data_IF_423893589107
#
_entry.id   IF_423893589107
#
_cell.length_a   1.000
_cell.length_b   1.000
_cell.length_c   1.000
_cell.angle_alpha   90.00
_cell.angle_beta   90.00
_cell.angle_gamma   90.00
#
_symmetry.space_group_name_H-M   'P 1'
#
loop_
_entity.id
_entity.type
_entity.pdbx_description
1 polymer ?
#
# COMPACT_ATOMS: atom_id res chain seq x y z
N UNK A 1 30.01 -15.43 -20.34
CA UNK A 1 29.95 -16.74 -20.17
C UNK A 1 28.44 -16.95 -20.47
N UNK A 2 28.08 -18.39 -20.93
CA UNK A 2 26.95 -18.63 -21.60
C UNK A 2 26.10 -18.33 -20.71
N UNK A 3 24.58 -17.84 -21.94
CA UNK A 3 23.82 -17.31 -20.95
C UNK A 3 22.82 -17.99 -20.38
N UNK A 4 22.23 -18.63 -19.30
CA UNK A 4 21.94 -19.02 -18.35
C UNK A 4 20.13 -19.18 -19.29
N UNK A 5 19.44 -20.94 -18.51
CA UNK A 5 18.46 -20.69 -19.19
C UNK A 5 17.13 -20.01 -18.49
N UNK A 6 16.49 -19.37 -19.52
CA UNK A 6 15.07 -18.83 -18.72
C UNK A 6 14.68 -20.09 -17.93
N UNK A 7 13.76 -18.89 -16.24
CA UNK A 7 12.87 -19.88 -15.80
C UNK A 7 11.78 -20.08 -15.94
N UNK A 8 11.41 -21.36 -15.85
CA UNK A 8 10.19 -22.03 -16.55
C UNK A 8 9.00 -22.19 -15.30
N UNK A 9 8.26 -21.23 -15.14
CA UNK A 9 7.14 -21.59 -14.26
C UNK A 9 6.33 -22.44 -14.53
N UNK A 10 6.47 -23.51 -13.08
CA UNK A 10 5.50 -24.40 -12.83
C UNK A 10 3.87 -23.77 -12.46
N UNK A 11 2.55 -24.14 -13.07
CA UNK A 11 1.24 -23.87 -13.12
C UNK A 11 1.03 -23.96 -11.63
N UNK A 12 0.14 -23.13 -10.78
CA UNK A 12 -0.41 -23.11 -9.68
C UNK A 12 -1.86 -23.49 -9.85
N UNK A 13 -1.98 -24.52 -8.89
CA UNK A 13 -3.58 -25.33 -8.80
C UNK A 13 -3.65 -24.78 -7.41
N UNK A 14 -5.42 -24.12 -7.60
CA UNK A 14 -6.60 -24.28 -6.13
C UNK A 14 -5.89 -22.87 -6.37
N UNK A 15 -5.81 -22.98 -4.92
CA UNK A 15 -5.73 -21.91 -3.80
C UNK A 15 -4.03 -21.91 -3.11
N UNK A 16 -3.53 -22.51 -4.82
CA UNK A 16 -1.77 -22.26 -4.55
C UNK A 16 -0.98 -20.79 -4.70
N UNK A 17 -0.59 -20.81 -3.73
CA UNK A 17 0.47 -19.41 -4.29
C UNK A 17 2.37 -19.90 -4.93
N UNK A 18 3.03 -18.92 -4.83
CA UNK A 18 3.82 -19.24 -4.87
C UNK A 18 4.97 -18.43 -4.13
N UNK A 19 5.83 -18.80 -3.26
CA UNK A 19 6.75 -18.46 -2.43
C UNK A 19 8.42 -18.06 -3.03
N UNK A 20 9.24 -17.31 -2.71
CA UNK A 20 10.28 -16.76 -2.83
C UNK A 20 11.02 -17.27 -1.87
N UNK A 21 12.31 -17.64 -1.44
CA UNK A 21 13.30 -18.24 -0.29
C UNK A 21 14.33 -17.28 -1.08
N UNK A 22 14.67 -16.28 -0.71
CA UNK A 22 15.64 -15.71 -0.39
C UNK A 22 16.98 -15.59 0.11
N UNK A 23 17.86 -16.40 -0.37
CA UNK A 23 19.04 -17.34 -0.03
C UNK A 23 20.12 -15.82 0.56
N UNK A 24 20.68 -16.55 1.77
CA UNK A 24 21.99 -15.33 2.63
C UNK A 24 22.92 -15.06 1.49
N UNK A 25 23.61 -14.06 1.84
CA UNK A 25 24.53 -13.35 1.19
C UNK A 25 25.23 -11.97 1.47
N UNK A 26 26.09 -11.98 1.05
CA UNK A 26 27.04 -10.45 1.48
C UNK A 26 26.22 -9.42 0.20
N UNK A 27 26.15 -8.12 0.48
CA UNK A 27 26.09 -7.40 -0.35
C UNK A 27 26.67 -7.09 -1.01
N UNK A 28 25.88 -6.84 -2.33
CA UNK A 28 26.76 -6.72 -3.49
C UNK A 28 27.05 -8.07 -4.50
N UNK A 29 26.85 -9.16 -3.34
CA UNK A 29 26.90 -10.39 -4.12
C UNK A 29 25.50 -10.70 -5.18
N UNK A 30 26.06 -11.70 -6.01
CA UNK A 30 24.77 -12.53 -6.84
C UNK A 30 23.70 -12.52 -5.99
N UNK A 31 22.08 -12.81 -6.31
CA UNK A 31 21.21 -13.29 -5.60
C UNK A 31 20.79 -14.19 -6.24
N UNK A 32 20.48 -15.31 -4.93
CA UNK A 32 20.12 -16.54 -4.94
C UNK A 32 18.83 -16.70 -4.46
N UNK A 33 17.76 -17.08 -5.22
CA UNK A 33 16.66 -17.89 -4.66
C UNK A 33 16.62 -18.72 -4.78
N UNK A 34 15.47 -19.42 -4.17
CA UNK A 34 14.44 -20.48 -4.16
C UNK A 34 13.03 -20.38 -4.41
N UNK A 35 12.56 -20.80 -5.37
CA UNK A 35 11.02 -20.96 -5.85
C UNK A 35 10.21 -22.06 -5.54
N UNK A 36 9.06 -21.97 -4.73
CA UNK A 36 8.00 -23.30 -4.36
C UNK A 36 6.69 -22.55 -4.01
N UNK A 37 5.99 -23.59 -4.42
CA UNK A 37 4.86 -23.41 -4.51
C UNK A 37 3.83 -23.73 -3.05
N UNK A 38 2.87 -23.31 -2.37
CA UNK A 38 2.46 -23.94 -1.07
C UNK A 38 0.72 -23.15 -1.27
N UNK A 39 -0.03 -23.97 -0.43
CA UNK A 39 -1.50 -23.06 -0.20
C UNK A 39 -1.56 -22.20 0.71
N UNK A 40 -2.40 -20.94 0.22
CA UNK A 40 -2.86 -20.03 0.96
C UNK A 40 -3.94 -20.71 2.03
N UNK A 41 -3.39 -20.68 3.13
CA UNK A 41 -3.95 -21.33 4.23
C UNK A 41 -4.19 -19.56 5.75
N UNK A 42 -5.44 -19.99 6.00
CA UNK A 42 -5.72 -18.98 7.20
C UNK A 42 -4.91 -19.24 8.57
N UNK A 43 -4.63 -20.80 8.25
CA UNK A 43 -4.00 -21.26 9.39
C UNK A 43 -2.30 -21.41 9.55
N UNK A 44 -1.79 -20.64 8.87
CA UNK A 44 -0.80 -20.35 8.31
C UNK A 44 0.16 -19.05 8.47
N UNK A 45 -0.64 -18.21 8.89
CA UNK A 45 -0.24 -16.86 8.53
C UNK A 45 1.06 -16.12 9.06
N UNK A 46 1.84 -16.99 9.54
CA UNK A 46 2.82 -16.59 9.97
C UNK A 46 4.73 -17.41 8.96
N UNK A 47 4.14 -18.12 7.61
CA UNK A 47 4.68 -18.35 6.91
C UNK A 47 6.17 -17.65 5.90
N UNK A 48 5.71 -16.24 6.25
CA UNK A 48 5.93 -15.18 4.85
C UNK A 48 6.06 -13.97 5.01
N UNK A 49 6.71 -13.38 4.37
CA UNK A 49 6.61 -11.77 4.38
C UNK A 49 5.72 -11.27 3.13
N UNK A 50 5.70 -9.96 2.71
CA UNK A 50 4.89 -9.49 1.29
C UNK A 50 6.18 -8.18 1.02
N UNK A 51 6.79 -7.98 0.52
CA UNK A 51 7.36 -7.20 -0.66
C UNK A 51 6.32 -6.20 -0.92
N UNK A 52 6.02 -5.05 -0.83
CA UNK A 52 5.39 -3.40 -1.04
C UNK A 52 6.59 -2.91 -1.80
N UNK A 53 6.68 -2.43 -3.07
CA UNK A 53 7.56 -1.71 -3.89
C UNK A 53 7.18 -1.26 -5.00
N UNK A 54 7.81 -0.20 -5.29
CA UNK A 54 7.57 -0.02 -6.79
C UNK A 54 8.63 -0.70 -7.90
N UNK A 55 7.73 -0.99 -9.01
CA UNK A 55 8.16 -2.41 -9.79
C UNK A 55 9.69 -1.46 -10.64
N UNK A 56 10.09 -0.23 -10.67
CA UNK A 56 10.57 0.58 -11.17
C UNK A 56 10.77 0.59 -12.32
N UNK A 57 12.05 0.90 -13.76
CA UNK A 57 12.42 0.47 -15.31
C UNK A 57 12.62 -0.59 -15.33
N UNK A 58 11.57 -1.13 -16.44
CA UNK A 58 12.39 -2.48 -17.20
C UNK A 58 14.09 -2.66 -17.92
N UNK A 59 14.40 -1.11 -18.04
CA UNK A 59 15.21 -1.21 -19.13
C UNK A 59 16.60 -1.29 -17.79
N UNK A 60 17.21 -2.18 -18.31
CA UNK A 60 18.76 -2.85 -18.27
C UNK A 60 18.23 -3.87 -17.13
N UNK A 61 17.70 -5.05 -17.15
CA UNK A 61 17.10 -5.99 -16.32
C UNK A 61 18.16 -6.60 -15.89
N UNK A 62 18.80 -7.21 -14.58
CA UNK A 62 19.64 -7.54 -13.70
C UNK A 62 18.76 -8.73 -13.85
N UNK A 63 19.65 -9.80 -13.70
CA UNK A 63 19.30 -11.52 -13.66
C UNK A 63 19.40 -12.10 -11.91
N UNK A 64 18.24 -12.98 -11.89
CA UNK A 64 17.79 -12.84 -10.46
C UNK A 64 18.33 -14.68 -10.64
N UNK A 65 19.04 -15.03 -9.90
CA UNK A 65 19.37 -16.88 -10.08
C UNK A 65 18.52 -17.66 -9.33
N UNK A 66 17.79 -18.16 -9.87
CA UNK A 66 16.59 -19.26 -9.56
C UNK A 66 17.62 -21.25 -8.73
N UNK A 67 17.74 -21.28 -7.83
CA UNK A 67 18.57 -22.45 -7.97
C UNK A 67 17.44 -23.81 -7.66
N UNK A 68 17.47 -24.19 -8.87
CA UNK A 68 16.85 -25.36 -9.01
C UNK A 68 17.62 -26.49 -8.63
N UNK A 69 17.38 -27.28 -8.02
CA UNK A 69 18.05 -28.61 -6.94
C UNK A 69 18.51 -29.66 -7.94
N UNK A 70 18.31 -29.88 -9.37
CA UNK A 70 18.71 -30.99 -10.56
C UNK A 70 19.54 -30.58 -11.39
N UNK A 71 19.79 -29.46 -12.07
CA UNK A 71 20.36 -29.25 -13.36
C UNK A 71 20.48 -27.76 -13.39
N UNK A 72 21.62 -26.90 -14.09
CA UNK A 72 21.96 -25.55 -14.48
C UNK A 72 21.40 -24.46 -13.81
N UNK A 73 21.76 -23.47 -13.20
CA UNK A 73 20.98 -22.14 -12.34
C UNK A 73 20.25 -21.89 -13.78
N UNK A 74 18.83 -21.47 -13.34
CA UNK A 74 17.95 -20.68 -14.23
C UNK A 74 18.04 -19.21 -13.80
N UNK A 75 17.73 -18.10 -14.72
CA UNK A 75 17.54 -17.12 -14.57
C UNK A 75 16.07 -16.58 -14.58
N UNK A 76 15.67 -15.64 -14.39
CA UNK A 76 14.57 -14.55 -14.25
C UNK A 76 15.11 -12.72 -14.16
N UNK A 77 14.64 -12.08 -15.19
CA UNK A 77 15.05 -10.60 -15.38
C UNK A 77 14.31 -10.17 -14.21
N UNK A 78 14.62 -8.93 -13.21
CA UNK A 78 14.10 -8.21 -12.33
C UNK A 78 14.78 -7.29 -12.62
N UNK A 79 13.67 -5.78 -11.87
CA UNK A 79 14.07 -4.53 -12.50
C UNK A 79 15.63 -4.02 -11.57
N UNK A 80 16.11 -3.67 -11.60
CA UNK A 80 17.34 -2.87 -10.82
C UNK A 80 16.73 -2.53 -8.99
N UNK A 81 15.28 -1.30 -8.90
CA UNK A 81 14.73 -1.39 -8.16
C UNK A 81 14.56 -2.44 -6.77
N UNK A 82 14.12 -3.94 -7.52
CA UNK A 82 13.97 -5.16 -7.02
C UNK A 82 15.01 -5.63 -6.28
N UNK A 83 16.28 -5.78 -7.24
CA UNK A 83 17.63 -5.95 -6.94
C UNK A 83 18.25 -5.32 -5.79
N UNK A 84 18.03 -4.14 -5.93
CA UNK A 84 18.09 -3.37 -4.64
C UNK A 84 17.50 -3.81 -3.49
N UNK A 85 16.34 -3.63 -3.80
CA UNK A 85 15.29 -3.92 -2.46
C UNK A 85 15.63 -5.49 -2.06
N UNK A 86 16.32 -6.47 -2.76
CA UNK A 86 16.11 -7.86 -2.40
C UNK A 86 17.71 -8.01 -1.93
N UNK A 87 18.95 -7.10 -2.18
CA UNK A 87 20.40 -6.95 -1.33
C UNK A 87 20.14 -6.39 0.11
N UNK A 88 19.49 -5.26 0.24
CA UNK A 88 18.73 -4.64 1.59
C UNK A 88 17.80 -5.52 2.02
N UNK A 89 16.90 -6.23 2.06
CA UNK A 89 16.49 -7.44 3.01
C UNK A 89 16.82 -8.48 3.04
N UNK A 90 18.14 -8.94 2.29
CA UNK A 90 18.85 -10.42 2.06
C UNK A 90 19.58 -10.32 3.83
N UNK A 91 19.31 -11.31 4.36
CA UNK A 91 20.56 -11.50 5.66
C UNK A 91 21.20 -11.99 4.92
N UNK A 92 22.48 -11.87 5.90
CA UNK A 92 24.00 -12.24 5.78
C UNK A 92 23.98 -14.20 5.65
N UNK A 93 23.24 -14.58 6.74
CA UNK A 93 23.54 -15.85 7.47
C UNK A 93 22.50 -17.08 7.66
N UNK A 94 20.93 -16.38 7.14
CA UNK A 94 19.95 -16.91 6.97
C UNK A 94 18.68 -16.85 5.68
N UNK A 95 18.23 -17.88 5.73
CA UNK A 95 17.36 -17.31 3.99
C UNK A 95 16.10 -16.55 4.72
N UNK A 96 15.59 -15.69 3.52
CA UNK A 96 14.53 -15.09 3.99
C UNK A 96 12.74 -15.68 3.25
N UNK A 97 12.11 -15.65 3.31
CA UNK A 97 10.57 -16.16 2.94
C UNK A 97 9.88 -15.11 2.64
N UNK A 98 9.57 -14.74 1.08
CA UNK A 98 9.23 -13.40 0.27
C UNK A 98 8.10 -13.92 -0.64
N UNK A 99 6.89 -13.04 -0.41
CA UNK A 99 6.27 -13.19 -1.90
C UNK A 99 6.45 -11.47 -2.25
N UNK A 100 6.45 -12.05 -3.60
CA UNK A 100 6.40 -10.59 -4.39
C UNK A 100 5.94 -10.66 -5.60
N UNK A 101 5.25 -9.80 -6.07
CA UNK A 101 4.35 -9.87 -7.37
C UNK A 101 4.94 -10.26 -8.56
N UNK A 102 5.77 -9.28 -8.98
CA UNK A 102 6.91 -9.74 -9.94
C UNK A 102 7.50 -10.79 -10.35
N UNK A 103 7.62 -11.90 -9.42
CA UNK A 103 8.46 -13.08 -9.25
C UNK A 103 7.28 -14.24 -8.93
N UNK A 104 6.62 -13.87 -7.79
CA UNK A 104 5.73 -14.94 -7.47
C UNK A 104 4.61 -15.30 -8.22
N UNK A 105 4.28 -14.07 -9.45
CA UNK A 105 3.24 -14.45 -10.04
C UNK A 105 3.69 -14.46 -11.82
N UNK A 106 3.25 -15.38 -12.15
CA UNK A 106 3.46 -16.13 -13.79
C UNK A 106 3.10 -14.75 -14.64
N UNK A 107 3.38 -13.43 -14.32
CA UNK A 107 3.12 -12.15 -15.48
C UNK A 107 2.72 -12.23 -17.16
N UNK A 108 3.37 -13.30 -17.69
CA UNK A 108 2.95 -13.71 -19.23
C UNK A 108 1.98 -14.32 -19.20
N UNK A 109 1.43 -15.28 -18.30
CA UNK A 109 0.03 -15.95 -18.37
C UNK A 109 -0.91 -15.00 -17.65
N UNK A 110 -1.90 -14.87 -18.52
CA UNK A 110 -2.50 -13.53 -18.21
C UNK A 110 -3.78 -14.15 -17.31
N UNK A 111 -4.24 -15.39 -17.07
CA UNK A 111 -5.01 -16.48 -16.64
C UNK A 111 -4.65 -16.64 -15.02
N UNK A 112 -3.52 -16.99 -14.72
CA UNK A 112 -2.45 -16.84 -13.28
C UNK A 112 -2.52 -15.70 -12.45
N UNK A 113 -1.89 -14.56 -13.69
CA UNK A 113 -2.35 -13.07 -13.06
C UNK A 113 -3.32 -12.47 -12.81
N UNK A 114 -4.56 -13.09 -13.19
CA UNK A 114 -5.88 -12.59 -12.93
C UNK A 114 -6.35 -13.05 -12.15
N UNK A 115 -6.15 -14.29 -11.10
CA UNK A 115 -6.44 -15.10 -10.77
C UNK A 115 -5.42 -14.70 -9.25
N UNK A 116 -4.56 -14.32 -9.46
CA UNK A 116 -3.29 -14.32 -8.37
C UNK A 116 -3.32 -12.81 -7.58
N UNK A 117 -4.42 -11.80 -8.72
CA UNK A 117 -4.44 -10.33 -8.50
C UNK A 117 -5.98 -10.41 -7.60
N UNK A 118 -6.67 -11.44 -7.91
CA UNK A 118 -7.93 -11.59 -7.25
C UNK A 118 -7.81 -11.92 -5.86
N UNK A 119 -6.55 -12.63 -6.12
CA UNK A 119 -6.39 -13.02 -3.89
C UNK A 119 -5.01 -12.11 -3.74
N UNK A 120 -4.82 -10.44 -4.03
CA UNK A 120 -3.86 -10.07 -3.74
C UNK A 120 -4.40 -9.25 -2.07
N UNK A 121 -5.42 -9.32 -2.27
CA UNK A 121 -5.83 -8.88 -0.41
C UNK A 121 -5.86 -10.13 0.37
N UNK A 122 -5.40 -11.22 0.27
CA UNK A 122 -6.02 -12.22 1.08
C UNK A 122 -4.50 -12.45 1.14
N UNK A 123 -3.59 -12.44 0.40
CA UNK A 123 -1.60 -12.19 0.26
C UNK A 123 -1.45 -11.76 1.44
N UNK A 124 -1.46 -10.38 1.13
CA UNK A 124 -1.00 -9.03 1.36
C UNK A 124 -1.63 -9.01 2.97
N UNK A 125 -3.00 -9.50 3.55
CA UNK A 125 -3.46 -9.62 4.95
C UNK A 125 -2.83 -10.90 5.97
N UNK A 126 -2.36 -11.70 4.88
CA UNK A 126 -1.99 -12.96 5.88
C UNK A 126 -0.66 -13.58 5.83
N UNK A 127 -0.14 -12.27 5.18
CA UNK A 127 1.44 -12.36 5.37
C UNK A 127 1.54 -11.55 6.80
N UNK A 128 2.96 -12.57 7.47
CA UNK A 128 3.40 -12.34 8.55
C UNK A 128 3.80 -10.69 8.86
N UNK A 129 4.46 -10.39 7.46
CA UNK A 129 4.53 -8.41 7.60
C UNK A 129 4.70 -8.18 6.23
N UNK A 130 4.61 -7.10 6.14
CA UNK A 130 4.52 -6.08 4.72
C UNK A 130 5.68 -5.33 4.84
N UNK A 131 6.90 -5.40 3.71
CA UNK A 131 7.96 -4.93 3.75
C UNK A 131 7.81 -4.03 3.05
N UNK A 132 7.35 -2.49 3.39
CA UNK A 132 7.67 -1.41 2.85
C UNK A 132 8.90 -0.76 1.74
N UNK A 133 9.06 -0.87 0.36
CA UNK A 133 10.52 -0.51 0.54
C UNK A 133 10.31 1.04 -0.79
N UNK A 134 11.02 1.67 0.13
CA UNK A 134 10.77 2.98 0.21
C UNK A 134 11.85 3.44 -1.24
N UNK A 135 13.29 2.23 -1.34
CA UNK A 135 14.35 3.38 -1.61
C UNK A 135 15.50 3.03 -1.32
N UNK A 136 16.88 3.22 -1.87
CA UNK A 136 17.88 3.26 -0.82
C UNK A 136 18.10 4.42 -0.46
N UNK A 137 19.07 4.58 0.42
CA UNK A 137 19.13 5.62 0.96
C UNK A 137 19.90 6.69 -0.10
N UNK A 138 18.82 8.10 -0.11
CA UNK A 138 19.07 8.71 -0.93
C UNK A 138 18.28 10.16 -0.22
N UNK A 139 18.48 11.40 -0.84
CA UNK A 139 17.86 12.26 -0.64
C UNK A 139 17.95 12.83 0.63
N UNK A 140 18.57 13.18 1.57
CA UNK A 140 18.77 12.54 2.76
C UNK A 140 17.70 11.90 3.77
N UNK A 141 17.18 11.15 3.19
CA UNK A 141 16.50 9.91 3.90
C UNK A 141 16.39 9.95 5.21
N UNK A 142 17.82 9.63 5.77
CA UNK A 142 18.13 9.50 7.31
C UNK A 142 17.61 11.06 8.30
N UNK A 143 17.96 11.91 7.59
CA UNK A 143 17.51 13.19 8.42
C UNK A 143 16.02 13.19 7.95
N UNK A 144 15.68 13.31 7.02
CA UNK A 144 14.01 13.20 7.05
C UNK A 144 13.61 12.48 7.94
N UNK A 145 13.95 10.89 8.35
CA UNK A 145 13.33 9.83 8.98
C UNK A 145 13.29 10.37 10.54
N UNK A 146 14.79 10.89 11.07
CA UNK A 146 15.13 11.80 12.24
C UNK A 146 14.43 13.03 12.60
N UNK A 147 13.98 13.87 11.32
CA UNK A 147 13.16 14.77 11.90
C UNK A 147 11.74 14.50 11.80
N UNK A 148 11.41 13.66 11.36
CA UNK A 148 9.78 13.20 11.24
C UNK A 148 10.00 12.84 13.01
N UNK A 149 10.84 11.75 13.36
CA UNK A 149 10.85 11.39 14.86
C UNK A 149 11.01 12.24 15.84
N UNK A 150 11.22 13.02 15.83
CA UNK A 150 12.19 14.03 16.71
C UNK A 150 10.90 15.15 16.72
N UNK A 151 9.82 14.70 16.21
CA UNK A 151 8.79 16.01 16.01
C UNK A 151 7.51 15.19 16.65
N UNK A 152 7.68 14.05 16.09
CA UNK A 152 6.68 13.02 16.41
C UNK A 152 6.89 12.77 17.80
N UNK A 153 7.84 12.43 18.64
CA UNK A 153 8.19 12.63 19.91
C UNK A 153 7.92 13.71 20.83
N UNK A 154 7.07 14.94 20.34
CA UNK A 154 6.53 15.72 20.73
C UNK A 154 5.31 15.78 21.18
N UNK A 155 4.36 14.94 20.08
CA UNK A 155 3.56 15.55 20.02
C UNK A 155 2.35 13.82 20.32
N UNK A 156 1.14 13.73 20.86
CA UNK A 156 0.20 12.89 20.99
C UNK A 156 -0.99 12.88 19.88
N UNK A 157 -1.34 11.82 19.77
CA UNK A 157 -2.11 11.88 18.37
C UNK A 157 -3.37 11.19 18.55
N UNK A 158 -4.39 11.48 18.58
CA UNK A 158 -5.67 10.70 18.20
C UNK A 158 -6.21 10.54 17.13
N UNK A 159 -5.76 9.65 16.59
CA UNK A 159 -6.03 9.34 14.97
C UNK A 159 -7.84 9.81 14.29
N UNK A 160 -8.70 8.96 15.63
CA UNK A 160 -9.69 9.22 15.19
C UNK A 160 -10.67 10.44 15.18
N UNK A 161 -10.26 11.47 16.55
CA UNK A 161 -10.41 12.41 16.17
C UNK A 161 -9.57 13.28 15.56
N UNK A 162 -8.50 13.26 15.09
CA UNK A 162 -7.71 13.95 13.58
C UNK A 162 -7.17 14.70 14.42
N UNK A 163 -6.42 14.77 16.01
CA UNK A 163 -6.47 15.77 16.64
C UNK A 163 -5.14 15.31 17.30
N UNK A 164 -4.44 16.48 17.85
CA UNK A 164 -2.67 16.78 18.03
C UNK A 164 -2.97 17.27 19.17
N UNK A 165 -2.29 16.94 20.42
CA UNK A 165 -1.26 17.51 21.51
C UNK A 165 -0.33 17.08 21.74
N UNK A 166 0.23 18.11 22.96
CA UNK A 166 1.68 17.81 23.61
C UNK A 166 1.70 16.59 24.45
N UNK A 167 2.72 15.90 23.37
CA UNK A 167 3.49 15.59 24.47
C UNK A 167 4.21 15.47 25.94
N UNK A 168 4.22 14.06 26.94
CA UNK A 168 5.03 14.70 27.99
C UNK A 168 6.51 14.76 27.82
N UNK A 169 7.24 14.66 26.47
CA UNK A 169 8.37 14.93 26.03
C UNK A 169 8.66 16.84 25.65
N UNK A 170 7.46 17.47 25.57
CA UNK A 170 7.26 18.64 24.98
C UNK A 170 7.24 19.23 26.35
N UNK A 171 9.09 20.22 26.81
CA UNK A 171 9.08 21.06 27.47
C UNK A 171 8.87 21.89 27.35
N UNK A 172 9.63 22.89 26.15
CA UNK A 172 9.36 24.57 25.99
C UNK A 172 8.26 24.80 25.18
N UNK A 173 8.17 25.81 24.91
CA UNK A 173 6.72 26.48 24.19
C UNK A 173 6.86 26.20 22.89
N UNK A 174 8.08 26.58 22.17
CA UNK A 174 7.62 26.12 20.81
C UNK A 174 7.73 24.90 20.67
N UNK A 175 7.71 23.84 21.41
CA UNK A 175 7.38 22.36 21.36
C UNK A 175 6.03 22.17 21.88
N UNK A 176 5.94 22.49 22.33
CA UNK A 176 3.96 22.92 23.14
C UNK A 176 3.26 23.17 21.86
N UNK A 177 3.85 23.83 21.24
CA UNK A 177 3.38 24.98 20.03
C UNK A 177 3.41 23.78 18.68
N UNK A 178 4.08 22.99 18.73
CA UNK A 178 4.15 21.78 17.80
C UNK A 178 2.66 20.98 17.52
N UNK A 179 1.65 20.99 18.53
CA UNK A 179 0.75 20.32 18.36
C UNK A 179 -0.41 21.28 18.60
N UNK A 180 -0.40 22.88 18.05
CA UNK A 180 -1.22 23.88 18.46
C UNK A 180 -1.66 23.96 16.45
N UNK A 181 -2.89 23.94 16.23
CA UNK A 181 -2.93 23.59 14.85
C UNK A 181 -3.28 25.06 14.56
N UNK A 182 -3.03 25.83 14.98
CA UNK A 182 -2.89 27.74 14.63
C UNK A 182 -1.69 28.10 14.72
N UNK A 183 -1.08 27.32 15.21
CA UNK A 183 0.79 27.73 15.24
C UNK A 183 1.41 27.54 13.72
N UNK A 184 2.09 28.46 12.81
CA UNK A 184 2.33 28.11 11.80
C UNK A 184 3.66 27.41 12.32
N UNK A 185 4.01 26.05 11.02
CA UNK A 185 5.51 25.66 11.07
C UNK A 185 6.19 25.83 10.13
N UNK A 186 6.96 26.55 11.16
CA UNK A 186 8.43 26.96 9.76
C UNK A 186 9.56 26.37 9.48
N UNK A 187 9.09 25.66 8.16
CA UNK A 187 9.74 24.94 7.14
C UNK A 187 10.65 25.65 6.93
N UNK A 188 11.81 25.32 7.32
CA UNK A 188 13.41 26.12 6.32
C UNK A 188 12.91 24.71 5.47
N UNK A 189 13.80 25.28 4.28
CA UNK A 189 14.38 24.13 2.97
C UNK A 189 15.30 23.23 3.66
N UNK A 190 16.10 23.43 4.30
CA UNK A 190 17.19 23.19 5.03
C UNK A 190 16.91 21.51 5.64
N UNK A 191 15.81 21.79 6.59
CA UNK A 191 14.87 20.94 7.37
C UNK A 191 13.99 20.18 6.94
N UNK A 192 13.42 20.23 6.20
CA UNK A 192 11.62 20.19 5.42
C UNK A 192 12.00 19.78 3.73
N UNK A 193 13.25 19.94 3.42
CA UNK A 193 13.22 19.41 1.59
C UNK A 193 13.68 17.92 1.69
N UNK A 194 14.09 17.49 2.93
CA UNK A 194 14.15 16.08 3.03
C UNK A 194 12.98 15.01 2.83
N UNK A 195 12.37 15.83 3.73
CA UNK A 195 10.87 15.24 4.57
C UNK A 195 9.58 15.50 2.68
N UNK A 196 10.21 16.57 2.39
CA UNK A 196 9.40 16.75 0.72
C UNK A 196 10.16 15.58 -0.13
N UNK A 197 10.94 15.36 -0.26
CA UNK A 197 11.61 14.35 -0.81
C UNK A 197 11.19 13.00 -0.74
N UNK A 198 11.45 12.33 0.81
CA UNK A 198 10.73 11.13 0.71
C UNK A 198 9.40 10.70 0.66
N UNK A 199 8.39 11.71 1.46
CA UNK A 199 7.20 11.77 0.83
C UNK A 199 7.11 11.48 -0.76
N UNK A 200 7.98 12.55 -1.84
CA UNK A 200 7.76 11.94 -2.71
C UNK A 200 8.33 10.90 -3.57
N UNK A 201 8.67 9.75 -2.70
CA UNK A 201 8.99 8.66 -3.06
C UNK A 201 8.05 7.77 -3.87
N UNK A 202 8.49 7.20 -5.37
CA UNK A 202 7.32 6.89 -5.99
C UNK A 202 6.20 5.45 -5.70
N UNK A 203 6.85 5.27 -4.64
CA UNK A 203 6.26 4.11 -3.54
C UNK A 203 4.43 4.79 -3.37
N UNK A 204 4.74 5.54 -2.78
CA UNK A 204 3.51 6.62 -1.74
C UNK A 204 2.04 6.72 -3.51
N UNK A 205 2.86 6.89 -4.29
CA UNK A 205 1.86 7.53 -5.41
C UNK A 205 1.39 5.59 -6.53
N UNK A 206 1.53 5.20 -5.80
CA UNK A 206 1.21 3.57 -6.64
C UNK A 206 -0.45 3.53 -5.74
N UNK A 207 -1.30 3.33 -6.66
CA UNK A 207 -2.75 2.59 -6.33
C UNK A 207 -3.13 1.84 -5.46
N UNK A 208 -2.11 0.42 -5.78
CA UNK A 208 -2.13 -0.68 -5.28
C UNK A 208 -1.43 -0.88 -3.91
N UNK A 209 -1.08 0.59 -3.22
CA UNK A 209 -0.44 0.46 -1.63
C UNK A 209 -1.78 0.38 -0.97
N UNK A 210 -2.73 0.66 -1.59
CA UNK A 210 -4.35 0.85 -0.96
C UNK A 210 -4.65 -0.62 -0.39
N UNK A 211 -4.31 -1.72 -1.15
CA UNK A 211 -5.09 -3.38 -0.90
C UNK A 211 -3.66 -3.59 -0.04
N UNK A 212 -2.17 -3.43 -0.53
CA UNK A 212 -1.04 -3.96 0.31
C UNK A 212 -0.58 -3.66 1.35
N UNK A 213 -1.14 -2.18 1.45
CA UNK A 213 -0.86 -1.80 3.15
C UNK A 213 -1.64 -1.60 4.23
N UNK A 214 -2.89 -1.35 3.42
CA UNK A 214 -3.89 -1.03 4.57
C UNK A 214 -5.22 -2.49 5.21
N UNK A 215 -4.43 -3.56 4.36
CA UNK A 215 -5.02 -4.77 4.66
C UNK A 215 -3.84 -5.40 5.16
N UNK A 216 -2.91 -5.42 5.49
CA UNK A 216 -1.83 -5.70 6.29
C UNK A 216 -1.70 -5.78 7.75
N UNK A 217 -1.70 -7.20 8.15
CA UNK A 217 -1.31 -7.20 9.64
C UNK A 217 -0.47 -6.51 10.68
N UNK A 218 0.85 -6.62 9.84
CA UNK A 218 2.03 -5.67 10.36
C UNK A 218 2.51 -4.87 8.64
N UNK A 219 3.16 -3.97 9.67
CA UNK A 219 3.86 -3.43 8.10
C UNK A 219 5.25 -2.66 8.24
N UNK A 220 6.37 -2.92 7.91
CA UNK A 220 7.54 -1.89 8.07
C UNK A 220 8.13 -1.21 7.10
N UNK A 221 8.23 0.03 6.73
CA UNK A 221 8.99 1.09 6.34
C UNK A 221 10.16 0.26 6.21
N UNK A 222 11.28 0.55 4.71
CA UNK A 222 12.65 0.07 4.79
C UNK A 222 12.72 1.23 3.54
N UNK A 223 14.25 2.16 4.18
CA UNK A 223 14.67 2.39 3.27
C UNK A 223 15.90 2.70 3.28
N UNK A 224 16.65 2.39 2.37
CA UNK A 224 18.09 1.50 2.38
C UNK A 224 18.03 0.69 3.60
N UNK A 225 19.30 0.71 4.33
CA UNK A 225 19.16 -0.03 5.78
C UNK A 225 18.25 0.19 7.36
N UNK A 226 17.44 1.45 6.71
CA UNK A 226 16.94 1.96 7.58
C UNK A 226 15.37 1.27 7.82
N UNK A 227 14.84 0.91 8.75
CA UNK A 227 13.59 0.15 9.41
C UNK A 227 12.71 0.98 10.50
N UNK A 228 11.46 1.36 9.82
CA UNK A 228 10.44 2.11 10.68
C UNK A 228 9.11 1.04 10.70
N UNK A 229 8.81 0.57 11.71
CA UNK A 229 7.31 0.45 11.98
C UNK A 229 6.39 1.31 11.44
N UNK A 230 5.36 0.79 10.70
CA UNK A 230 4.32 1.85 10.37
C UNK A 230 3.46 2.42 11.21
N UNK A 231 2.79 1.85 12.16
CA UNK A 231 2.61 2.51 13.42
C UNK A 231 3.52 3.60 13.77
N UNK A 232 4.73 3.67 13.56
CA UNK A 232 5.51 4.53 14.57
C UNK A 232 5.34 5.44 12.99
N UNK A 233 5.87 5.13 11.68
CA UNK A 233 5.88 6.48 10.71
C UNK A 233 4.83 6.91 10.32
N UNK A 234 3.41 6.83 10.51
CA UNK A 234 2.18 7.11 10.69
C UNK A 234 1.93 8.10 11.86
N UNK A 235 2.83 7.96 13.29
CA UNK A 235 2.60 9.20 14.57
C UNK A 235 3.70 9.70 14.31
N UNK A 236 5.04 9.76 13.49
CA UNK A 236 5.47 10.81 13.32
C UNK A 236 5.37 11.70 12.27
N UNK A 237 4.67 11.11 10.93
CA UNK A 237 4.43 12.34 9.95
C UNK A 237 2.82 12.49 10.48
N UNK A 238 2.48 12.53 11.36
CA UNK A 238 1.16 12.72 11.92
C UNK A 238 1.51 14.38 13.20
N UNK A 239 2.74 14.48 13.50
CA UNK A 239 3.22 15.64 13.26
C UNK A 239 3.20 16.59 12.34
N UNK A 240 3.54 17.43 11.96
CA UNK A 240 2.72 18.22 10.27
C UNK A 240 1.31 18.47 10.22
N UNK A 241 0.58 17.78 10.39
CA UNK A 241 -1.06 17.36 10.36
C UNK A 241 -1.27 18.94 10.37
N UNK A 242 -2.22 19.23 9.87
CA UNK A 242 -3.52 20.66 10.31
C UNK A 242 -2.59 22.04 10.31
N UNK A 243 -1.40 22.24 10.35
CA UNK A 243 -0.60 22.83 10.16
C UNK A 243 -0.52 24.05 9.26
N UNK A 244 -0.70 25.68 8.81
CA UNK A 244 -0.42 26.20 8.34
C UNK A 244 1.05 26.14 8.46
N UNK A 245 1.53 26.31 6.71
CA UNK A 245 3.22 26.17 5.90
C UNK A 245 3.17 27.85 6.19
N UNK A 246 4.43 28.65 6.67
CA UNK A 246 5.43 29.41 5.77
C UNK A 246 5.70 29.38 4.68
N UNK A 247 5.45 29.72 3.24
CA UNK A 247 5.53 29.38 2.22
C UNK A 247 6.95 30.18 1.71
N UNK A 248 6.74 31.11 2.12
CA UNK A 248 8.01 32.06 2.25
C UNK A 248 9.29 31.31 1.58
N UNK A 249 9.48 30.88 3.01
CA UNK A 249 10.79 29.99 3.84
C UNK A 249 10.78 28.47 2.36
N UNK A 250 10.09 28.25 2.03
CA UNK A 250 9.87 26.49 1.13
C UNK A 250 9.54 26.88 0.03
N UNK A 251 9.84 28.34 -0.51
CA UNK A 251 9.84 28.28 -1.92
C UNK A 251 8.75 27.90 -2.66
N UNK A 252 9.34 27.46 -3.92
CA UNK A 252 8.48 26.58 -4.87
C UNK A 252 8.34 25.15 -4.56
N UNK A 253 8.46 24.91 -3.79
CA UNK A 253 7.75 23.40 -2.82
C UNK A 253 6.93 23.51 -2.31
N UNK A 254 6.03 24.38 -1.78
CA UNK A 254 5.74 24.80 -0.47
C UNK A 254 4.30 24.28 -1.02
N UNK A 255 3.35 24.30 -2.34
CA UNK A 255 2.54 23.48 -2.80
C UNK A 255 2.30 22.09 -3.44
N UNK A 256 3.40 21.73 -3.57
CA UNK A 256 3.67 20.30 -4.24
C UNK A 256 4.10 19.47 -2.28
N UNK A 257 4.71 20.06 -1.54
CA UNK A 257 4.75 19.84 -0.49
C UNK A 257 3.23 19.30 0.35
N UNK A 258 2.53 20.19 0.49
CA UNK A 258 1.25 20.43 1.07
C UNK A 258 0.67 19.80 0.58
N UNK A 259 0.44 19.06 -0.89
CA UNK A 259 -0.32 17.91 -1.71
C UNK A 259 0.41 16.47 -1.25
N UNK A 260 1.86 16.28 -0.53
CA UNK A 260 2.17 14.75 -0.63
C UNK A 260 2.09 15.03 0.86
N UNK A 261 2.22 15.84 1.52
CA UNK A 261 1.71 16.20 3.12
C UNK A 261 0.25 15.11 3.44
N UNK A 262 -0.70 16.41 2.46
CA UNK A 262 -2.20 15.73 2.63
C UNK A 262 -2.24 14.22 2.43
N UNK A 263 -1.49 13.53 1.35
CA UNK A 263 -1.72 12.05 0.69
C UNK A 263 -1.22 11.41 1.52
N UNK A 264 0.62 11.42 2.46
CA UNK A 264 0.60 10.89 3.50
C UNK A 264 -0.52 10.35 4.63
N UNK A 265 -1.07 11.86 4.84
CA UNK A 265 -2.19 11.81 6.27
C UNK A 265 -3.24 10.84 5.71
N UNK A 266 -3.69 11.30 4.40
CA UNK A 266 -4.81 10.37 3.83
C UNK A 266 -4.60 8.95 4.30
N UNK A 267 -3.16 8.42 3.78
CA UNK A 267 -2.62 6.88 4.08
C UNK A 267 -2.72 6.78 5.37
N UNK A 268 -2.19 7.65 6.94
CA UNK A 268 -2.38 7.25 8.16
C UNK A 268 -3.72 7.08 8.67
N UNK A 269 -4.53 8.03 8.04
CA UNK A 269 -5.90 8.27 8.62
C UNK A 269 -7.18 7.21 8.16
N UNK A 270 -7.02 7.36 7.05
CA UNK A 270 -8.09 6.28 6.00
C UNK A 270 -8.80 5.43 6.45
N UNK A 271 -9.90 5.27 6.79
CA UNK A 271 -10.71 3.99 7.78
C UNK A 271 -11.09 3.34 6.76
N UNK A 272 -10.82 1.98 7.08
CA UNK A 272 -10.92 0.53 6.45
C UNK A 272 -12.08 0.84 6.18
N UNK A 273 -12.41 0.55 4.72
CA UNK A 273 -13.40 0.68 3.73
C UNK A 273 -14.55 1.94 3.65
N UNK A 274 -14.66 2.40 2.66
CA UNK A 274 -15.75 3.15 1.87
C UNK A 274 -16.06 2.81 0.85
N UNK A 275 -17.53 3.81 0.81
CA UNK A 275 -17.87 3.63 -0.67
C UNK A 275 -16.80 4.15 -1.96
N UNK A 276 -17.37 3.15 -3.11
CA UNK A 276 -16.12 2.92 -4.21
C UNK A 276 -15.91 4.47 -4.39
N UNK A 277 -17.06 5.52 -4.73
CA UNK A 277 -16.73 6.37 -5.05
C UNK A 277 -15.78 7.69 -4.69
N UNK A 278 -15.99 7.63 -3.18
CA UNK A 278 -14.97 8.36 -2.18
C UNK A 278 -13.27 7.21 -2.51
N UNK A 279 -13.72 6.41 -2.75
CA UNK A 279 -12.27 5.33 -2.69
C UNK A 279 -11.65 5.97 -4.25
N UNK A 280 -12.32 6.29 -5.06
CA UNK A 280 -11.92 6.71 -6.14
C UNK A 280 -11.60 7.72 -6.52
N UNK A 281 -12.73 9.19 -5.48
CA UNK A 281 -12.33 10.22 -5.20
C UNK A 281 -10.96 10.78 -4.78
N UNK A 282 -10.88 9.66 -3.11
CA UNK A 282 -9.36 9.58 -2.42
C UNK A 282 -8.22 9.11 -3.05
N UNK A 283 -8.33 8.47 -4.02
CA UNK A 283 -7.22 7.46 -4.55
C UNK A 283 -6.32 8.25 -6.03
N UNK A 284 -7.49 9.40 -6.67
CA UNK A 284 -7.22 10.11 -7.72
C UNK A 284 -5.84 10.10 -8.82
N UNK A 285 -5.43 10.80 -7.46
CA UNK A 285 -3.89 10.95 -7.48
C UNK A 285 -3.04 9.73 -7.86
N UNK A 286 -3.44 9.21 -7.06
CA UNK A 286 -2.54 7.95 -7.39
C UNK A 286 -2.23 7.18 -8.73
N UNK A 287 -1.28 6.33 -9.08
CA UNK A 287 -0.52 5.84 -10.50
C UNK A 287 -0.65 4.21 -10.35
N UNK A 288 -1.38 4.06 -11.79
CA UNK A 288 -1.15 2.59 -12.12
C UNK A 288 -0.96 2.65 -13.45
N UNK A 289 -0.62 1.36 -14.12
CA UNK A 289 0.09 1.17 -15.57
C UNK A 289 -0.79 0.39 -15.95
N UNK A 290 -1.48 -0.47 -15.66
CA UNK A 290 -2.82 -1.04 -16.04
C UNK A 290 -4.24 0.00 -15.99
N UNK A 291 -5.17 0.45 -16.68
CA UNK A 291 -6.10 1.26 -16.40
C UNK A 291 -6.54 0.44 -15.40
N UNK A 292 -6.87 -0.98 -16.16
CA UNK A 292 -8.10 -1.60 -14.74
C UNK A 292 -7.59 -1.89 -13.50
N UNK A 293 -6.65 -1.64 -13.06
CA UNK A 293 -6.52 -1.64 -11.83
C UNK A 293 -6.82 -0.04 -11.30
N UNK A 294 -7.30 0.86 -11.46
CA UNK A 294 -8.54 1.53 -11.02
C UNK A 294 -9.45 0.94 -10.35
N UNK A 295 -9.87 -0.27 -11.21
CA UNK A 295 -10.68 -0.86 -10.42
C UNK A 295 -10.41 -1.89 -9.51
N UNK A 296 -9.89 -2.98 -9.88
CA UNK A 296 -9.43 -4.19 -9.17
C UNK A 296 -8.41 -3.73 -8.25
N UNK A 297 -7.77 -2.64 -8.14
CA UNK A 297 -7.05 -2.10 -6.46
C UNK A 297 -7.79 -1.71 -5.70
N UNK A 298 -9.10 -1.22 -5.87
CA UNK A 298 -10.10 -0.54 -4.75
C UNK A 298 -10.75 -1.64 -4.33
N UNK A 299 -11.24 -2.80 -5.17
CA UNK A 299 -12.68 -3.50 -4.93
C UNK A 299 -12.46 -4.42 -3.71
N UNK A 300 -11.29 -4.38 -2.59
CA UNK A 300 -11.43 -5.32 -1.55
C UNK A 300 -11.36 -4.59 -0.38
N UNK A 301 -11.30 -2.89 -1.19
CA UNK A 301 -11.38 -1.94 0.33
C UNK A 301 -12.45 -0.87 0.22
N UNK A 302 -13.63 -2.09 -0.65
CA UNK A 302 -15.20 -1.48 -0.98
C UNK A 302 -16.07 -1.89 0.28
N UNK A 303 -17.16 -0.85 0.89
CA UNK A 303 -17.90 -1.58 1.75
C UNK A 303 -18.74 -2.42 0.89
N UNK A 304 -19.24 -2.33 -0.78
CA UNK A 304 -19.92 -3.45 -1.40
C UNK A 304 -19.12 -4.15 -1.84
N UNK A 305 -19.67 -5.35 -2.37
CA UNK A 305 -19.46 -6.73 -2.92
C UNK A 305 -20.20 -6.75 -4.65
N UNK A 306 -19.55 -5.88 -5.07
CA UNK A 306 -19.96 -5.90 -6.51
C UNK A 306 -19.53 -6.97 -6.98
N UNK A 307 -19.35 -7.91 -6.91
CA UNK A 307 -19.04 -9.40 -7.66
C UNK A 307 -18.42 -9.67 -9.26
N UNK A 308 -17.64 -8.50 -9.12
CA UNK A 308 -16.42 -8.35 -9.90
C UNK A 308 -14.88 -8.91 -9.52
N UNK A 309 -14.65 -9.76 -10.66
CA UNK A 309 -13.47 -10.64 -10.26
C UNK A 309 -12.22 -10.17 -11.31
N UNK A 310 -10.84 -9.70 -10.69
CA UNK A 310 -10.44 -9.10 -12.04
C UNK A 310 -9.51 -10.19 -12.88
N UNK A 311 -10.04 -9.48 -14.51
CA UNK A 311 -9.63 -10.43 -16.05
C UNK A 311 -8.83 -9.87 -16.62
N UNK A 312 -7.68 -9.68 -16.54
CA UNK A 312 -6.71 -9.38 -17.58
C UNK A 312 -6.98 -9.50 -19.33
N UNK A 313 -7.69 -10.31 -19.56
CA UNK A 313 -8.13 -10.72 -20.65
C UNK A 313 -9.08 -10.22 -20.92
N UNK A 314 -10.27 -9.36 -20.79
CA UNK A 314 -10.88 -8.52 -20.90
C UNK A 314 -10.23 -7.36 -21.10
N UNK A 315 -10.89 -6.24 -22.19
CA UNK A 315 -10.24 -5.46 -22.41
C UNK A 315 -10.46 -4.17 -21.61
N UNK A 316 -10.33 -3.21 -21.21
CA UNK A 316 -10.47 -2.01 -20.39
C UNK A 316 -11.65 -0.95 -20.38
N UNK A 317 -12.28 -0.99 -21.46
CA UNK A 317 -13.83 -0.75 -21.87
C UNK A 317 -14.86 -1.88 -21.26
N UNK A 318 -14.69 -2.98 -21.21
CA UNK A 318 -15.44 -4.48 -20.35
C UNK A 318 -15.36 -4.42 -18.81
N UNK A 319 -13.90 -4.22 -19.16
CA UNK A 319 -14.10 -3.82 -17.46
C UNK A 319 -14.43 -2.69 -16.71
N UNK A 320 -14.41 -1.50 -17.13
CA UNK A 320 -15.10 -0.21 -16.59
C UNK A 320 -16.42 -0.52 -16.71
N UNK A 321 -17.45 -1.53 -17.70
CA UNK A 321 -18.36 -1.11 -18.07
C UNK A 321 -19.17 -2.40 -17.25
N UNK A 322 -18.49 -3.49 -16.79
CA UNK A 322 -18.65 -4.20 -15.86
C UNK A 322 -18.92 -3.58 -14.27
N UNK A 323 -18.33 -2.87 -13.99
CA UNK A 323 -17.83 -1.80 -12.86
C UNK A 323 -19.30 -1.01 -12.42
N UNK A 324 -19.47 -0.28 -13.69
CA UNK A 324 -20.53 0.38 -13.97
C UNK A 324 -22.02 -0.33 -13.48
N UNK A 325 -22.26 -1.33 -14.40
CA UNK A 325 -23.46 -2.00 -14.33
C UNK A 325 -23.09 -2.53 -12.75
N UNK A 326 -22.29 -2.94 -12.33
CA UNK A 326 -22.63 -3.66 -11.24
C UNK A 326 -22.51 -2.53 -9.78
N UNK A 327 -22.57 -1.09 -10.35
CA UNK A 327 -22.56 -0.23 -9.20
C UNK A 327 -24.15 0.81 -9.43
N UNK A 328 -24.50 0.54 -10.68
CA UNK A 328 -25.73 1.00 -10.66
C UNK A 328 -26.64 -0.49 -10.33
N UNK A 329 -26.68 -1.57 -10.06
CA UNK A 329 -27.14 -3.00 -9.57
C UNK A 329 -27.45 -2.60 -8.12
N UNK A 330 -25.62 -2.19 -7.28
CA UNK A 330 -26.18 -1.99 -6.10
C UNK A 330 -26.16 -0.58 -5.56
N UNK A 331 -26.58 0.30 -6.58
CA UNK A 331 -27.73 1.35 -5.54
C UNK A 331 -29.14 1.25 -6.06
N UNK A 332 -29.57 0.01 -6.95
CA UNK A 332 -30.90 -0.12 -7.06
C UNK A 332 -31.51 -1.18 -6.07
N UNK A 333 -30.73 -2.08 -5.62
CA UNK A 333 -30.94 -3.39 -4.88
C UNK A 333 -31.72 -3.01 -3.01
N UNK A 334 -32.44 -3.87 -3.10
CA UNK A 334 -33.18 -3.74 -1.30
C UNK A 334 -32.32 -3.39 -0.55
N UNK A 335 -32.57 -2.44 0.40
CA UNK A 335 -31.53 -1.90 1.62
C UNK A 335 -31.59 -3.34 1.92
N UNK A 336 -30.14 -3.79 3.23
CA UNK A 336 -29.97 -4.97 3.88
C UNK A 336 -31.00 -5.01 4.97
N UNK A 337 -31.60 -5.77 4.76
CA UNK A 337 -32.61 -5.81 6.12
C UNK A 337 -32.00 -5.78 7.76
N UNK A 338 -31.66 -5.16 8.57
CA UNK A 338 -31.47 -5.05 9.86
C UNK A 338 -31.32 -6.00 10.44
N UNK A 339 -30.68 -6.78 11.03
CA UNK A 339 -30.18 -7.97 11.68
C UNK A 339 -31.14 -8.85 12.04
N UNK A 340 -31.74 -9.52 12.07
CA UNK A 340 -33.06 -9.74 12.93
C UNK A 340 -32.75 -10.60 14.33
N UNK A 341 -32.98 -10.44 15.58
CA UNK A 341 -32.85 -11.03 16.64
C UNK A 341 -32.58 -12.49 16.64
N UNK A 342 -31.15 -13.10 16.35
CA UNK A 342 -31.21 -14.37 16.61
C UNK A 342 -30.17 -14.34 17.79
N UNK A 343 -30.21 -14.85 19.13
CA UNK A 343 -29.37 -15.07 20.34
C UNK A 343 -28.64 -15.65 20.34
N UNK A 344 -27.33 -15.57 20.29
CA UNK A 344 -25.61 -15.82 20.67
C UNK A 344 -25.20 -17.56 20.18
N UNK A 345 -23.94 -17.81 20.06
CA UNK A 345 -22.71 -17.31 20.52
C UNK A 345 -21.50 -16.77 20.03
N UNK A 346 -20.68 -16.42 20.15
CA UNK A 346 -19.39 -16.07 19.04
C UNK A 346 -18.93 -15.08 18.84
N UNK A 347 -18.49 -13.85 19.69
CA UNK A 347 -17.67 -13.03 19.81
C UNK A 347 -16.82 -12.56 17.99
N UNK A 348 -17.47 -11.58 17.52
CA UNK A 348 -16.92 -10.52 16.43
C UNK A 348 -17.03 -9.48 16.30
N UNK A 349 -15.49 -8.52 16.46
CA UNK A 349 -15.57 -6.93 16.14
C UNK A 349 -16.08 -6.59 15.14
N UNK A 350 -17.66 -6.83 14.55
CA UNK A 350 -18.19 -6.55 13.43
C UNK A 350 -18.74 -5.88 13.93
N UNK A 351 -19.58 -6.01 14.96
CA UNK A 351 -21.14 -5.45 15.37
C UNK A 351 -20.72 -4.42 16.20
N UNK A 352 -20.16 -3.52 16.97
CA UNK A 352 -20.40 -2.66 17.54
C UNK A 352 -20.17 -0.92 16.69
N UNK A 353 -19.56 -1.26 15.37
CA UNK A 353 -19.55 0.14 14.17
C UNK A 353 -20.62 0.47 13.47
N UNK A 354 -21.65 -0.52 13.70
CA UNK A 354 -22.77 -0.13 12.53
C UNK A 354 -23.62 0.22 13.40
N UNK A 355 -23.69 0.24 14.07
CA UNK A 355 -25.04 1.46 15.06
C UNK A 355 -24.79 2.95 15.02
N UNK A 356 -23.77 2.95 15.02
CA UNK A 356 -23.60 4.51 14.49
C UNK A 356 -23.90 4.96 13.57
N UNK A 357 -23.84 4.62 11.99
CA UNK A 357 -23.92 4.91 10.78
C UNK A 357 -25.46 5.23 10.31
N UNK A 358 -26.59 4.45 11.35
CA UNK A 358 -27.83 4.47 10.46
C UNK A 358 -28.22 5.92 10.99
N UNK A 359 -27.79 6.72 11.69
CA UNK A 359 -28.72 8.15 12.48
C UNK A 359 -28.36 9.40 11.27
N UNK A 360 -27.04 8.79 10.79
CA UNK A 360 -26.37 10.07 10.03
C UNK A 360 -26.73 10.06 8.84
N UNK A 361 -27.64 8.75 7.78
CA UNK A 361 -27.39 8.65 6.90
C UNK A 361 -29.50 8.80 5.95
N UNK A 362 -29.84 9.32 7.43
CA UNK A 362 -31.18 9.66 6.60
C UNK A 362 -31.49 11.32 6.46
N UNK A 363 -30.59 12.05 6.40
CA UNK A 363 -30.50 13.66 6.29
C UNK A 363 -29.43 14.23 5.05
N UNK A 364 -29.03 12.88 4.38
CA UNK A 364 -28.57 13.02 2.82
C UNK A 364 -28.43 12.56 1.77
N UNK A 365 -29.73 11.81 2.12
CA UNK A 365 -30.32 10.99 0.20
C UNK A 365 -31.14 11.74 0.13
N UNK A 366 -31.61 12.77 0.20
CA UNK A 366 -32.51 13.14 -0.67
C UNK A 366 -32.57 14.06 -2.26
N UNK A 367 -31.01 14.34 -2.24
CA UNK A 367 -31.01 14.80 -3.79
C UNK A 367 -29.56 14.09 -4.30
N UNK A 368 -29.89 13.50 -5.23
CA UNK A 368 -28.57 13.28 -6.24
C UNK A 368 -29.26 12.59 -7.73
N UNK A 369 -28.64 12.82 -8.13
CA UNK A 369 -28.79 12.70 -9.75
C UNK A 369 -27.90 11.94 -10.19
N UNK A 370 -27.94 11.05 -11.23
CA UNK A 370 -26.50 9.58 -11.63
C UNK A 370 -25.64 10.28 -11.39
N UNK A 371 -24.40 9.63 -10.98
CA UNK A 371 -23.28 9.55 -10.39
C UNK A 371 -22.38 10.86 -11.47
N UNK A 372 -21.97 12.11 -11.58
CA UNK A 372 -20.90 12.79 -12.55
C UNK A 372 -19.67 12.15 -12.31
N UNK A 373 -19.27 11.14 -11.17
CA UNK A 373 -17.84 10.03 -10.93
C UNK A 373 -17.36 9.51 -12.06
N UNK A 374 -18.58 8.90 -12.82
CA UNK A 374 -18.08 7.38 -13.77
C UNK A 374 -17.79 8.57 -15.10
N UNK A 375 -18.02 9.66 -15.65
CA UNK A 375 -18.07 10.33 -16.67
C UNK A 375 -16.77 10.77 -16.84
N UNK A 376 -15.91 11.56 -15.98
CA UNK A 376 -14.47 11.64 -15.65
C UNK A 376 -13.71 10.46 -16.06
N UNK A 377 -14.36 9.11 -15.35
CA UNK A 377 -13.28 8.07 -15.97
C UNK A 377 -13.16 7.10 -16.88
N UNK A 378 -14.35 7.56 -17.41
CA UNK A 378 -14.84 6.37 -18.94
C UNK A 378 -14.11 7.67 -20.13
N UNK A 379 -13.94 9.06 -19.58
CA UNK A 379 -13.32 10.14 -20.66
C UNK A 379 -11.60 9.93 -20.67
N UNK A 380 -11.23 9.16 -19.34
CA UNK A 380 -9.57 9.06 -19.45
C UNK A 380 -9.06 7.58 -20.12
N UNK A 381 -9.66 6.55 -20.35
CA UNK A 381 -9.62 5.95 -21.44
C UNK A 381 -10.05 6.19 -22.84
#
# INVERSE_FOLDING_TARGET
MPARAPYKYSPLKGQQIRLLTLLPGKLNSPIHVRLHTTILSKDDVSAYEALSYTWGSADGPIDLFVDISRRSDQSLPMTQNLECALQHLRYIDKPRILWIDAICVNQQDLSERSKQVARMADIYSLAKEVLVWLGPEADNSTSALETLRNMGNLVEIDFAANTLSPSSNARYRDEIDLSNPTHKLICTAERFMPIHLLFGRPWFERLWIQQEFRLATSAIIVCGFQTLPWPVFARESAALWGRPIDDKEFGNHAESFKERRSHINSLCTGHLYSDFEDLLTMTKKCKCTDPRDRVYALLSLSDSNYGIVPNYEKSVIEGYKDMFIASEEAATGPEPQAPGSVRDVGTSRRASVMGARLVAREEVLAAQEPSRVWSYWLLEC
#
